data_IF_882896079230
#
_entry.id   IF_882896079230
#
_cell.length_a   1.000
_cell.length_b   1.000
_cell.length_c   1.000
_cell.angle_alpha   90.00
_cell.angle_beta   90.00
_cell.angle_gamma   90.00
#
_symmetry.space_group_name_H-M   'P 1'
#
loop_
_entity.id
_entity.type
_entity.pdbx_description
1 polymer ?
#
# COMPACT_ATOMS: atom_id res chain seq x y z
N UNK A 1 -0.86 13.71 -11.85
CA UNK A 1 -0.55 12.11 -11.81
C UNK A 1 -1.07 11.73 -13.18
N UNK A 2 -0.56 11.44 -14.18
CA UNK A 2 -1.08 10.36 -15.44
C UNK A 2 -1.25 8.99 -14.74
N UNK A 3 -2.08 8.36 -15.19
CA UNK A 3 -2.78 6.82 -14.75
C UNK A 3 -1.42 6.08 -14.70
N UNK A 4 -0.75 6.11 -15.38
CA UNK A 4 0.76 5.04 -15.69
C UNK A 4 1.31 5.23 -14.14
N UNK A 5 1.98 6.16 -14.40
CA UNK A 5 2.52 6.75 -12.76
C UNK A 5 1.89 6.69 -11.52
N UNK A 6 0.71 6.32 -11.38
CA UNK A 6 -0.11 5.86 -9.90
C UNK A 6 0.05 4.47 -10.29
N UNK A 7 -0.27 4.05 -11.67
CA UNK A 7 -0.46 2.10 -11.42
C UNK A 7 1.43 1.61 -11.38
N UNK A 8 2.76 2.50 -11.84
CA UNK A 8 3.73 2.06 -11.51
C UNK A 8 4.06 1.99 -9.89
N UNK A 9 3.76 2.85 -8.96
CA UNK A 9 3.52 3.38 -7.85
C UNK A 9 2.56 2.14 -6.67
N UNK A 10 1.47 1.91 -7.31
CA UNK A 10 1.05 0.75 -6.90
C UNK A 10 1.56 -0.67 -7.01
N UNK A 11 2.31 -0.72 -7.97
CA UNK A 11 2.85 -2.16 -7.97
C UNK A 11 3.94 -1.87 -7.60
N UNK A 12 4.73 -1.37 -7.51
CA UNK A 12 5.63 -0.86 -6.66
C UNK A 12 6.17 -1.86 -5.24
N UNK A 13 4.57 -0.62 -4.68
CA UNK A 13 4.34 -0.86 -3.48
C UNK A 13 3.75 -2.05 -2.97
N UNK A 14 3.00 -2.29 -3.97
CA UNK A 14 2.58 -4.08 -3.63
C UNK A 14 4.26 -5.01 -3.45
N UNK A 15 5.07 -4.75 -4.34
CA UNK A 15 6.15 -5.40 -4.31
C UNK A 15 6.64 -5.24 -3.01
N UNK A 16 7.05 -4.36 -2.54
CA UNK A 16 7.72 -4.12 -1.54
C UNK A 16 6.81 -4.57 0.11
N UNK A 17 5.46 -4.79 -0.43
CA UNK A 17 4.11 -5.42 0.96
C UNK A 17 4.91 -7.13 0.62
N UNK A 18 4.98 -7.08 -0.95
CA UNK A 18 5.34 -8.87 -0.46
C UNK A 18 6.71 -9.43 -0.36
N UNK A 19 7.49 -8.51 -0.34
CA UNK A 19 9.40 -8.79 0.27
C UNK A 19 9.42 -8.79 1.76
N UNK A 20 8.55 -7.85 2.45
CA UNK A 20 8.59 -7.67 3.97
C UNK A 20 7.62 -8.30 5.01
N UNK A 21 6.50 -8.38 4.45
CA UNK A 21 5.44 -8.94 4.70
C UNK A 21 4.90 -8.05 5.90
N UNK A 22 3.93 -8.84 6.73
CA UNK A 22 3.42 -7.96 7.49
C UNK A 22 2.55 -7.11 7.52
N UNK A 23 2.66 -6.15 8.96
CA UNK A 23 0.92 -5.72 8.67
C UNK A 23 1.79 -3.79 8.07
N UNK A 24 0.72 -3.36 7.36
CA UNK A 24 0.86 -1.87 6.61
C UNK A 24 0.26 -0.77 6.92
N UNK A 25 0.14 -0.10 7.66
CA UNK A 25 -0.83 0.82 7.60
C UNK A 25 -0.37 2.56 7.10
N UNK A 26 -1.11 3.28 7.28
CA UNK A 26 -0.87 4.43 6.41
C UNK A 26 0.52 5.32 6.78
N UNK A 27 0.96 5.18 8.20
CA UNK A 27 1.95 5.67 8.57
C UNK A 27 3.38 5.47 8.23
N UNK A 28 3.39 3.68 8.11
CA UNK A 28 4.65 2.86 7.93
C UNK A 28 4.29 3.07 5.62
N UNK A 29 3.31 2.88 5.17
CA UNK A 29 3.58 3.64 3.86
C UNK A 29 3.95 4.87 3.33
N UNK A 30 4.02 5.89 4.18
CA UNK A 30 4.22 7.21 4.51
C UNK A 30 5.95 6.94 4.88
N UNK A 31 5.93 6.46 6.06
CA UNK A 31 7.18 6.37 5.97
C UNK A 31 8.23 5.84 4.50
N UNK A 32 7.76 4.63 4.12
CA UNK A 32 8.12 3.98 3.11
C UNK A 32 8.59 5.25 1.92
N UNK A 33 7.72 6.14 1.57
CA UNK A 33 7.51 6.95 0.37
C UNK A 33 8.31 8.68 1.00
N UNK A 34 8.80 8.53 1.90
CA UNK A 34 9.69 9.53 2.30
C UNK A 34 11.15 8.86 2.38
N UNK A 35 11.07 7.48 1.84
CA UNK A 35 12.49 7.07 1.26
C UNK A 35 12.80 7.45 -0.08
N UNK A 36 14.37 7.64 -0.14
CA UNK A 36 14.59 7.32 -1.82
C UNK A 36 14.04 7.26 -2.69
N UNK A 37 13.64 7.56 -3.72
CA UNK A 37 13.15 7.03 -4.87
C UNK A 37 11.78 6.67 -5.04
N UNK A 38 10.62 7.41 -4.26
CA UNK A 38 9.24 7.00 -4.35
C UNK A 38 9.00 8.30 -4.81
N UNK A 39 9.45 9.44 -4.45
CA UNK A 39 8.74 10.72 -5.07
C UNK A 39 7.13 11.11 -4.60
N UNK A 40 6.60 10.69 -3.11
CA UNK A 40 5.32 10.58 -3.03
C UNK A 40 5.12 11.05 -1.97
N UNK A 41 5.32 12.37 -1.13
CA UNK A 41 5.44 12.33 0.12
C UNK A 41 4.33 13.00 0.80
N UNK A 42 3.20 12.63 0.45
CA UNK A 42 1.85 13.17 1.19
C UNK A 42 1.29 11.87 1.85
N UNK A 43 0.76 12.09 2.97
CA UNK A 43 0.07 10.92 4.00
C UNK A 43 -1.12 10.44 2.76
N UNK A 44 -2.26 11.29 2.18
CA UNK A 44 -3.29 10.96 1.48
C UNK A 44 -2.78 10.29 0.46
N UNK A 45 -1.51 10.02 -0.56
CA UNK A 45 -1.48 9.59 -1.14
C UNK A 45 -0.99 7.99 -1.09
N UNK A 46 -0.20 7.44 0.29
CA UNK A 46 -0.53 6.58 1.20
C UNK A 46 -1.63 5.85 1.54
N UNK A 47 -2.77 6.39 2.09
CA UNK A 47 -4.17 5.98 1.93
C UNK A 47 -4.73 5.59 1.01
N UNK A 48 -4.63 6.76 0.11
CA UNK A 48 -5.68 6.09 -1.08
C UNK A 48 -4.69 5.30 -1.93
N UNK A 49 -3.39 4.80 -2.10
CA UNK A 49 -2.96 3.46 -2.75
C UNK A 49 -2.96 2.46 -1.77
N UNK A 50 -3.29 2.22 -0.43
CA UNK A 50 -3.67 1.54 0.28
C UNK A 50 -4.99 0.98 0.08
N UNK A 51 -6.15 2.39 0.15
CA UNK A 51 -7.68 1.78 -0.57
C UNK A 51 -7.83 1.19 -1.88
N UNK A 52 -6.93 1.78 -2.44
CA UNK A 52 -6.57 1.20 -4.10
C UNK A 52 -6.10 -0.49 -4.04
N UNK A 53 -5.17 -0.67 -3.45
CA UNK A 53 -4.96 -2.20 -3.42
C UNK A 53 -5.92 -3.05 -2.27
N UNK A 54 -6.44 -2.52 -1.36
CA UNK A 54 -7.46 -3.28 -1.03
C UNK A 54 -8.81 -3.57 -1.82
N UNK A 55 -9.45 -2.05 -2.78
CA UNK A 55 -10.09 -2.36 -3.76
C UNK A 55 -9.71 -3.26 -4.68
N UNK A 56 -8.73 -3.19 -5.07
CA UNK A 56 -8.73 -4.73 -6.31
C UNK A 56 -7.96 -5.71 -5.48
N UNK A 57 -8.25 -6.30 -4.12
CA UNK A 57 -8.56 -7.44 -3.55
C UNK A 57 -6.77 -7.92 -3.32
N UNK A 58 -5.45 -7.43 -3.40
CA UNK A 58 -4.61 -7.63 -2.95
C UNK A 58 -4.62 -7.69 -1.60
N UNK A 59 -5.07 -6.58 -0.84
CA UNK A 59 -4.81 -6.54 0.31
C UNK A 59 -6.36 -6.64 1.34
N UNK A 60 -6.34 -7.73 2.32
CA UNK A 60 -7.26 -7.62 3.38
C UNK A 60 -6.75 -6.70 4.81
N UNK A 61 -7.90 -5.63 4.93
CA UNK A 61 -8.33 -4.40 6.00
C UNK A 61 -8.87 -4.88 6.70
N UNK A 62 -8.08 -4.85 8.18
CA UNK A 62 -8.31 -4.90 9.43
C UNK A 62 -8.42 -4.01 10.57
N UNK A 63 -9.29 -3.94 11.59
CA UNK A 63 -9.20 -2.37 12.32
C UNK A 63 -10.79 -1.81 11.61
N UNK A 64 -10.83 -0.53 13.30
CA UNK A 64 -11.64 0.26 12.71
C UNK A 64 -11.04 1.44 12.31
N UNK A 65 -11.56 2.53 11.93
CA UNK A 65 -11.07 3.48 10.78
C UNK A 65 -9.47 3.88 11.87
N UNK A 66 -9.31 4.10 12.82
CA UNK A 66 -8.10 4.60 13.93
C UNK A 66 -6.96 3.67 14.00
N UNK A 67 -7.65 2.62 14.03
CA UNK A 67 -6.39 1.68 14.23
C UNK A 67 -6.30 0.83 12.74
N UNK A 68 -6.26 1.08 11.63
CA UNK A 68 -6.88 0.41 10.53
C UNK A 68 -5.31 0.20 10.10
N UNK A 69 -5.03 -0.96 9.75
CA UNK A 69 -4.20 -1.73 9.39
C UNK A 69 -4.53 -2.81 7.85
N UNK A 70 -3.57 -2.88 7.15
CA UNK A 70 -3.60 -4.38 5.91
C UNK A 70 -2.81 -4.80 6.10
N UNK A 71 -3.53 -6.43 5.65
CA UNK A 71 -2.06 -7.47 5.07
C UNK A 71 -2.08 -7.74 4.10
N UNK A 72 -0.89 -8.32 3.29
CA UNK A 72 -1.25 -9.08 2.24
C UNK A 72 -2.00 -10.12 1.94
N UNK A 73 -3.34 -10.27 1.15
CA UNK A 73 -4.28 -11.72 1.51
C UNK A 73 -2.94 -12.59 0.83
N UNK A 74 -2.66 -13.80 1.50
CA UNK A 74 -2.43 -14.89 0.98
C UNK A 74 -3.09 -15.10 -0.35
N UNK A 75 -1.94 -15.15 -1.68
CA UNK A 75 -2.54 -15.77 -3.13
C UNK A 75 -2.93 -17.12 -2.90
N UNK A 76 -4.06 -17.18 -2.63
CA UNK A 76 -4.39 -18.50 -2.61
C UNK A 76 -4.08 -19.48 -3.90
N UNK A 77 -3.36 -20.18 -3.87
CA UNK A 77 -2.25 -21.24 -4.41
C UNK A 77 -3.59 -21.75 -5.39
N UNK A 78 -4.21 -21.74 -6.23
CA UNK A 78 -5.55 -22.74 -6.77
C UNK A 78 -4.77 -23.45 -7.74
#
# INVERSE_FOLDING_TARGET
MSARGQEARLQRLLDEMRSHGGRWNTARVHALYRGPGWGAPQTGTARRDLAELHRRGHLTQHGPEDGRYYHLRKEGRR
#
